data_IF_415951748974
#
_entry.id   IF_415951748974
#
_cell.length_a   1.000
_cell.length_b   1.000
_cell.length_c   1.000
_cell.angle_alpha   90.00
_cell.angle_beta   90.00
_cell.angle_gamma   90.00
#
_symmetry.space_group_name_H-M   'P 1'
#
loop_
_entity.id
_entity.type
_entity.pdbx_description
1 polymer ?
#
# COMPACT_ATOMS: atom_id res chain seq x y z
N UNK A 1 -7.73 -18.40 -3.36
CA UNK A 1 -8.41 -17.29 -3.61
C UNK A 1 -8.81 -18.45 -5.53
N UNK A 2 -10.41 -18.16 -5.84
CA UNK A 2 -10.41 -18.74 -7.00
C UNK A 2 -9.52 -18.05 -8.51
N UNK A 3 -9.24 -19.38 -9.07
CA UNK A 3 -8.42 -18.57 -10.22
C UNK A 3 -9.34 -18.69 -11.33
N UNK A 4 -10.17 -18.00 -12.57
CA UNK A 4 -10.38 -18.13 -13.82
C UNK A 4 -9.82 -17.74 -15.13
N UNK A 5 -9.40 -18.93 -16.00
CA UNK A 5 -8.73 -19.05 -16.76
C UNK A 5 -9.60 -17.85 -18.46
N UNK A 6 -8.77 -17.00 -18.52
CA UNK A 6 -8.73 -15.92 -19.72
C UNK A 6 -7.41 -16.00 -20.74
N UNK A 7 -8.14 -15.73 -21.84
CA UNK A 7 -7.84 -16.34 -23.19
C UNK A 7 -7.22 -14.73 -23.38
N UNK A 8 -5.98 -14.21 -23.97
CA UNK A 8 -5.70 -13.01 -24.20
C UNK A 8 -4.90 -12.79 -25.46
N UNK A 9 -5.14 -11.99 -26.53
CA UNK A 9 -4.14 -11.83 -27.47
C UNK A 9 -3.08 -10.98 -27.74
N UNK A 10 -1.96 -11.84 -27.00
CA UNK A 10 -0.49 -10.75 -26.91
C UNK A 10 0.07 -10.52 -28.36
N UNK A 11 0.44 -9.18 -29.11
CA UNK A 11 1.46 -9.58 -30.22
C UNK A 11 3.01 -10.24 -29.93
N UNK A 12 3.33 -10.91 -30.91
CA UNK A 12 4.36 -11.64 -30.90
C UNK A 12 5.82 -11.37 -30.21
N UNK A 13 5.89 -9.96 -30.75
CA UNK A 13 7.01 -8.98 -30.44
C UNK A 13 7.05 -8.74 -29.15
N UNK A 14 5.99 -8.70 -28.42
CA UNK A 14 5.64 -8.21 -26.76
C UNK A 14 5.86 -9.55 -26.23
N UNK A 15 5.62 -10.97 -26.98
CA UNK A 15 5.49 -11.79 -26.20
C UNK A 15 6.92 -12.57 -25.96
N UNK A 16 8.09 -11.93 -26.72
CA UNK A 16 9.34 -12.41 -26.75
C UNK A 16 10.24 -11.34 -26.26
N UNK A 17 9.29 -10.32 -26.21
CA UNK A 17 10.24 -9.30 -24.89
C UNK A 17 10.13 -9.77 -23.54
N UNK A 18 8.98 -10.10 -23.48
CA UNK A 18 8.81 -11.09 -22.02
C UNK A 18 9.43 -12.05 -21.79
N UNK A 19 9.50 -12.78 -22.37
CA UNK A 19 9.98 -13.82 -22.21
C UNK A 19 11.57 -13.71 -22.45
N UNK A 20 11.98 -12.74 -22.70
CA UNK A 20 13.66 -12.60 -22.38
C UNK A 20 13.76 -11.84 -21.14
N UNK A 21 12.93 -10.87 -20.99
CA UNK A 21 13.26 -10.36 -19.30
C UNK A 21 13.07 -11.67 -18.33
N UNK A 22 12.07 -12.51 -18.53
CA UNK A 22 11.34 -13.26 -17.39
C UNK A 22 11.83 -14.75 -17.29
N UNK A 23 12.04 -14.97 -18.66
CA UNK A 23 12.77 -16.20 -18.57
C UNK A 23 11.80 -17.29 -18.91
N UNK A 24 11.76 -18.88 -19.29
CA UNK A 24 11.12 -19.86 -19.29
C UNK A 24 9.93 -20.02 -18.24
N UNK A 25 8.22 -20.42 -18.37
CA UNK A 25 7.84 -19.71 -17.57
C UNK A 25 6.86 -18.78 -16.36
N UNK A 26 8.08 -17.79 -16.38
CA UNK A 26 7.75 -16.65 -16.03
C UNK A 26 6.29 -15.33 -16.52
N UNK A 27 5.94 -15.81 -17.75
CA UNK A 27 4.77 -14.93 -17.83
C UNK A 27 3.72 -15.05 -17.38
N UNK A 28 2.85 -15.30 -17.16
CA UNK A 28 1.60 -15.69 -16.08
C UNK A 28 1.92 -14.89 -14.97
N UNK A 29 2.85 -15.19 -14.40
CA UNK A 29 3.65 -14.57 -12.85
C UNK A 29 3.95 -13.16 -13.63
N UNK A 30 4.41 -12.86 -14.66
CA UNK A 30 4.77 -11.27 -14.34
C UNK A 30 3.22 -10.84 -15.21
N UNK A 31 2.65 -11.39 -16.06
CA UNK A 31 1.05 -10.32 -16.03
C UNK A 31 0.21 -10.18 -14.88
N UNK A 32 0.58 -11.44 -14.25
CA UNK A 32 -0.40 -11.35 -13.19
C UNK A 32 -0.11 -9.87 -12.59
N UNK A 33 1.73 -9.65 -11.73
CA UNK A 33 2.04 -8.48 -10.96
C UNK A 33 2.04 -7.39 -11.70
N UNK A 34 2.11 -7.46 -12.87
CA UNK A 34 1.70 -6.25 -14.05
C UNK A 34 0.47 -5.16 -13.93
N UNK A 35 -0.56 -6.93 -14.58
CA UNK A 35 -2.01 -6.58 -14.37
C UNK A 35 -2.69 -6.15 -13.17
N UNK A 36 -2.25 -5.99 -11.74
CA UNK A 36 -2.13 -5.55 -10.32
C UNK A 36 -2.15 -4.98 -9.93
N UNK A 37 -0.88 -4.56 -10.52
CA UNK A 37 0.16 -2.66 -10.65
C UNK A 37 -0.85 -1.74 -11.70
N UNK A 38 -1.08 -2.13 -12.12
CA UNK A 38 -1.65 -1.16 -13.50
C UNK A 38 -3.13 -1.14 -13.15
N UNK A 39 -3.81 -1.86 -12.22
CA UNK A 39 -4.75 -1.81 -11.60
C UNK A 39 -5.02 -0.77 -10.37
N UNK A 40 -3.83 -1.57 -9.46
CA UNK A 40 -3.82 0.04 -8.26
C UNK A 40 -3.51 1.44 -8.77
N UNK A 41 -2.82 1.30 -9.87
CA UNK A 41 -2.27 2.51 -10.55
C UNK A 41 -3.33 3.45 -10.92
N UNK A 42 -4.38 2.68 -11.88
CA UNK A 42 -5.76 3.11 -12.13
C UNK A 42 -6.07 3.94 -10.96
N UNK A 43 -6.51 2.92 -10.17
CA UNK A 43 -7.58 3.09 -8.60
C UNK A 43 -6.97 4.82 -7.93
N UNK A 44 -5.61 4.72 -7.92
CA UNK A 44 -5.20 5.94 -7.16
C UNK A 44 -5.48 7.19 -8.19
N UNK A 45 -4.86 7.22 -9.33
CA UNK A 45 -5.80 8.07 -10.50
C UNK A 45 -7.07 8.43 -10.18
N UNK A 46 -8.12 7.45 -9.99
CA UNK A 46 -9.67 7.50 -10.01
C UNK A 46 -9.76 8.52 -8.80
N UNK A 47 -9.06 7.95 -7.79
CA UNK A 47 -9.46 8.89 -6.61
C UNK A 47 -9.19 9.99 -6.39
N UNK A 48 -8.01 10.19 -6.99
CA UNK A 48 -7.17 12.00 -7.02
C UNK A 48 -7.82 12.71 -7.80
N UNK A 49 -8.77 11.79 -9.14
CA UNK A 49 -9.38 13.08 -9.83
C UNK A 49 -10.96 12.97 -9.52
N UNK A 50 -10.80 12.36 -7.82
CA UNK A 50 -12.47 12.62 -7.38
C UNK A 50 -12.30 14.09 -6.71
N UNK A 51 -13.34 14.35 -6.48
CA UNK A 51 -13.81 15.56 -5.84
C UNK A 51 -13.92 14.91 -4.46
N UNK A 52 -13.93 13.65 -4.36
CA UNK A 52 -14.35 12.92 -2.59
C UNK A 52 -12.81 13.43 -1.85
N UNK A 53 -13.61 14.10 -0.67
CA UNK A 53 -12.00 14.43 0.15
C UNK A 53 -11.34 13.22 0.77
N UNK A 54 -10.28 13.00 0.48
CA UNK A 54 -9.41 11.69 0.71
C UNK A 54 -9.35 11.51 2.39
N UNK A 55 -9.65 12.71 3.13
CA UNK A 55 -9.46 13.11 4.45
C UNK A 55 -10.80 14.10 5.08
N UNK A 56 -11.37 13.07 5.95
CA UNK A 56 -12.13 14.11 6.80
C UNK A 56 -12.03 14.50 8.04
N UNK A 57 -12.34 14.97 9.08
CA UNK A 57 -11.88 15.69 10.36
C UNK A 57 -13.48 15.08 11.56
N UNK A 58 -14.06 14.64 10.83
CA UNK A 58 -15.12 13.54 11.20
C UNK A 58 -14.65 12.29 11.45
N UNK A 59 -13.56 11.85 10.95
CA UNK A 59 -13.16 10.16 10.55
C UNK A 59 -12.12 10.18 11.59
N UNK A 60 -11.75 11.81 11.77
CA UNK A 60 -10.72 11.75 12.91
C UNK A 60 -10.79 12.45 14.32
N UNK A 61 -11.57 11.91 15.21
CA UNK A 61 -11.67 12.63 16.06
C UNK A 61 -10.14 12.87 17.13
N UNK A 62 -9.60 12.15 17.10
CA UNK A 62 -8.50 12.36 17.86
C UNK A 62 -7.50 13.23 17.47
N UNK A 63 -7.71 13.67 16.15
CA UNK A 63 -6.84 14.93 15.49
C UNK A 63 -8.04 16.54 16.45
N UNK A 64 -9.26 16.20 16.89
CA UNK A 64 -9.86 17.23 17.10
C UNK A 64 -9.04 18.87 17.95
N UNK A 65 -8.29 17.90 19.11
CA UNK A 65 -7.51 18.95 19.36
C UNK A 65 -6.14 19.61 18.88
N UNK A 66 -5.81 19.41 17.87
CA UNK A 66 -5.08 19.86 17.06
C UNK A 66 -4.47 18.72 16.80
N UNK A 67 -3.33 18.36 15.46
CA UNK A 67 -2.50 17.08 15.15
C UNK A 67 -1.14 17.15 16.41
N UNK A 68 -0.54 18.66 16.54
CA UNK A 68 0.47 19.20 17.11
C UNK A 68 0.28 18.27 18.52
N UNK A 69 -0.78 18.94 19.12
CA UNK A 69 -1.43 18.24 20.67
C UNK A 69 -1.09 16.78 20.48
N UNK A 70 -2.07 15.91 19.63
CA UNK A 70 -1.71 14.49 19.40
C UNK A 70 -0.79 13.52 19.13
N UNK A 71 -0.07 14.42 18.35
CA UNK A 71 1.61 14.06 18.32
C UNK A 71 2.54 14.05 19.60
N UNK A 72 2.45 15.30 20.68
CA UNK A 72 3.31 15.54 21.32
C UNK A 72 2.57 14.41 22.67
N UNK A 73 1.49 14.30 22.32
CA UNK A 73 0.71 12.59 23.42
C UNK A 73 1.44 11.07 23.05
N UNK A 74 1.62 11.66 22.38
CA UNK A 74 1.72 10.26 21.74
C UNK A 74 3.75 9.73 21.55
N UNK A 75 4.26 10.83 21.55
CA UNK A 75 5.77 11.20 22.38
C UNK A 75 5.85 10.52 23.44
N UNK A 76 5.22 11.43 24.47
CA UNK A 76 4.99 11.21 25.64
C UNK A 76 4.69 9.81 26.13
N UNK A 77 3.73 9.56 25.96
CA UNK A 77 3.13 7.91 25.98
C UNK A 77 4.69 7.01 25.23
N UNK A 78 5.25 7.00 24.28
CA UNK A 78 6.40 6.17 23.32
C UNK A 78 7.26 5.93 25.02
N UNK A 79 7.90 7.52 25.01
CA UNK A 79 8.86 7.60 26.33
C UNK A 79 8.44 7.34 27.40
N UNK A 80 7.16 7.24 27.95
CA UNK A 80 6.89 6.73 29.24
C UNK A 80 7.06 5.07 28.98
N UNK A 81 6.88 4.58 27.97
CA UNK A 81 7.07 3.36 27.94
C UNK A 81 8.38 2.53 27.94
N UNK A 82 9.07 3.01 27.22
CA UNK A 82 10.49 3.31 27.30
C UNK A 82 10.86 3.21 28.78
N UNK A 83 10.82 4.35 29.35
CA UNK A 83 11.68 4.35 30.98
C UNK A 83 10.77 3.40 31.71
N UNK A 84 9.61 2.69 31.25
CA UNK A 84 9.09 1.80 32.41
C UNK A 84 9.86 0.69 31.92
N UNK A 85 10.24 0.03 30.79
CA UNK A 85 10.94 -0.82 30.03
C UNK A 85 12.56 -0.95 30.72
N UNK A 86 12.61 0.14 30.53
CA UNK A 86 14.25 0.26 31.50
C UNK A 86 14.35 -0.18 32.69
N UNK A 87 13.60 0.55 34.19
CA UNK A 87 13.49 0.64 34.82
C UNK A 87 12.90 -0.99 35.44
N UNK A 88 12.17 -1.84 34.44
CA UNK A 88 12.49 -3.46 34.51
C UNK A 88 13.21 -3.97 34.31
N UNK A 89 14.08 -4.15 33.47
CA UNK A 89 15.13 -4.32 33.11
C UNK A 89 16.61 -4.11 34.19
N UNK A 90 16.29 -3.33 34.76
CA UNK A 90 17.27 -2.86 35.65
C UNK A 90 17.10 -3.53 37.21
N UNK A 91 15.94 -4.37 37.47
CA UNK A 91 15.71 -5.03 38.41
C UNK A 91 15.73 -6.17 38.08
#
# INVERSE_FOLDING_TARGET
MKSKRAHILLPHDLVKEIDSIVGPRGRSAFLVETAREAVRRKKLLRFLESDTPAWKDADHPELARGAGTWVRELRQESETRRTRKQRRAKK
#
